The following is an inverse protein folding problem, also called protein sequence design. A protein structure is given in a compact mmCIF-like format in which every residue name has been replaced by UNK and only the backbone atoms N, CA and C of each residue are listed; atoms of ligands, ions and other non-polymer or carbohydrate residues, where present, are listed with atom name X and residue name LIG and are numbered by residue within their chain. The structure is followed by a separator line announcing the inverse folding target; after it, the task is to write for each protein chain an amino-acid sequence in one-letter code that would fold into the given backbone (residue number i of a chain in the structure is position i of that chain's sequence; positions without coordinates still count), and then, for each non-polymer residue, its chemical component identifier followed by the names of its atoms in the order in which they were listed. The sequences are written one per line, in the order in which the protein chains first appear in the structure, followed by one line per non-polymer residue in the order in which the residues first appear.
data_IF_496781469006
#
_entry.id   IF_496781469006
#
_cell.length_a   1.000
_cell.length_b   1.000
_cell.length_c   1.000
_cell.angle_alpha   90.00
_cell.angle_beta   90.00
_cell.angle_gamma   90.00
#
_symmetry.space_group_name_H-M   'P 1'
#
loop_
_entity.id
_entity.type
_entity.pdbx_description
1 polymer ?
#
# COMPACT_ATOMS: atom_id res chain seq x y z
N UNK A 1 -54.80 -46.68 -45.73
CA UNK A 1 -54.64 -45.20 -45.33
C UNK A 1 -53.63 -44.77 -45.97
N UNK A 2 -54.53 -44.24 -47.23
CA UNK A 2 -54.96 -43.49 -47.82
C UNK A 2 -54.57 -41.91 -47.29
N UNK A 3 -53.85 -41.38 -48.37
CA UNK A 3 -53.64 -39.85 -48.61
C UNK A 3 -52.62 -39.30 -47.72
N UNK A 4 -52.07 -37.92 -48.59
CA UNK A 4 -51.61 -37.47 -49.75
C UNK A 4 -50.53 -36.56 -49.53
N UNK A 5 -49.54 -36.84 -50.57
CA UNK A 5 -49.64 -35.40 -51.67
C UNK A 5 -48.35 -34.16 -50.73
N UNK A 6 -47.84 -33.37 -51.24
CA UNK A 6 -47.11 -33.13 -52.45
C UNK A 6 -46.24 -32.28 -52.36
N UNK A 7 -44.74 -32.19 -52.75
CA UNK A 7 -43.87 -31.63 -53.45
C UNK A 7 -44.22 -30.56 -54.29
N UNK A 8 -43.90 -29.21 -54.41
CA UNK A 8 -43.67 -28.62 -55.59
C UNK A 8 -42.76 -27.40 -55.57
N UNK A 9 -41.58 -27.49 -55.62
CA UNK A 9 -40.46 -26.74 -56.41
C UNK A 9 -40.72 -25.69 -57.45
N UNK A 10 -40.07 -24.32 -57.36
CA UNK A 10 -39.84 -23.83 -58.93
C UNK A 10 -39.70 -22.36 -58.46
N UNK A 11 -38.79 -21.72 -59.20
CA UNK A 11 -37.63 -21.73 -59.70
C UNK A 11 -37.38 -20.39 -60.37
N UNK A 12 -36.00 -19.96 -60.28
CA UNK A 12 -35.63 -18.90 -61.48
C UNK A 12 -35.43 -17.24 -61.62
N UNK A 13 -34.85 -16.45 -60.84
CA UNK A 13 -33.54 -16.29 -61.63
C UNK A 13 -33.71 -15.06 -62.40
N UNK A 14 -33.37 -13.71 -63.05
CA UNK A 14 -32.80 -12.72 -63.78
C UNK A 14 -32.44 -11.63 -63.23
N UNK A 15 -31.63 -10.29 -62.41
CA UNK A 15 -30.67 -9.86 -63.63
C UNK A 15 -31.37 -8.48 -64.25
N UNK A 16 -30.39 -7.42 -63.85
CA UNK A 16 -31.15 -6.01 -64.64
C UNK A 16 -31.05 -4.87 -63.48
N UNK A 17 -30.79 -4.72 -62.72
CA UNK A 17 -29.85 -3.10 -63.76
C UNK A 17 -31.10 -1.56 -63.62
N UNK A 18 -30.36 -0.48 -63.48
CA UNK A 18 -31.17 0.85 -63.99
C UNK A 18 -31.51 1.93 -62.74
N UNK A 19 -30.68 2.63 -62.65
CA UNK A 19 -30.75 4.06 -62.61
C UNK A 19 -32.05 4.76 -61.87
N UNK A 20 -31.24 5.99 -61.02
CA UNK A 20 -31.68 6.98 -61.05
C UNK A 20 -33.25 7.18 -59.75
N UNK A 21 -33.82 7.89 -59.24
CA UNK A 21 -33.45 9.88 -59.06
C UNK A 21 -33.96 10.21 -57.23
N UNK A 22 -32.88 11.28 -57.13
CA UNK A 22 -33.18 12.23 -56.03
C UNK A 22 -35.00 11.84 -55.22
N UNK A 23 -34.89 12.72 -54.17
CA UNK A 23 -34.78 14.03 -53.61
C UNK A 23 -35.77 13.80 -52.32
N UNK A 24 -35.45 15.28 -51.07
CA UNK A 24 -36.15 15.52 -49.88
C UNK A 24 -35.65 15.13 -48.39
N UNK A 25 -35.55 15.14 -47.47
CA UNK A 25 -35.36 16.29 -46.98
C UNK A 25 -36.44 16.64 -46.04
N UNK A 26 -36.14 16.50 -44.31
CA UNK A 26 -37.13 17.46 -43.81
C UNK A 26 -38.22 16.85 -42.55
N UNK A 27 -38.24 16.59 -41.49
CA UNK A 27 -37.59 17.63 -40.49
C UNK A 27 -37.96 17.14 -38.67
N UNK A 28 -37.23 17.22 -37.72
CA UNK A 28 -37.33 17.58 -36.23
C UNK A 28 -36.96 16.08 -35.23
N UNK A 29 -36.36 16.86 -34.85
CA UNK A 29 -35.78 15.68 -33.57
C UNK A 29 -36.86 16.15 -32.87
N UNK A 30 -36.92 15.23 -31.37
CA UNK A 30 -36.78 15.62 -30.13
C UNK A 30 -36.42 13.97 -29.18
N UNK A 31 -35.56 13.75 -28.78
CA UNK A 31 -35.26 12.45 -27.83
C UNK A 31 -33.88 12.22 -27.31
N UNK A 32 -34.16 13.48 -26.29
CA UNK A 32 -33.20 13.22 -25.41
C UNK A 32 -33.07 12.29 -24.17
N UNK A 33 -32.57 11.45 -24.05
CA UNK A 33 -31.76 11.15 -22.62
C UNK A 33 -30.97 9.78 -22.61
N UNK A 34 -29.58 10.16 -21.73
CA UNK A 34 -28.80 8.62 -21.55
C UNK A 34 -28.05 8.30 -22.09
N UNK A 35 -27.02 8.84 -23.06
CA UNK A 35 -25.95 8.06 -23.20
C UNK A 35 -25.27 7.84 -21.74
N UNK A 36 -25.32 6.74 -21.34
CA UNK A 36 -24.04 6.11 -20.38
C UNK A 36 -22.65 6.51 -20.55
N UNK A 37 -22.44 7.09 -19.38
CA UNK A 37 -21.25 7.51 -19.07
C UNK A 37 -20.44 6.37 -19.05
N UNK A 38 -19.82 5.98 -20.55
CA UNK A 38 -18.63 5.00 -20.11
C UNK A 38 -17.54 5.51 -19.58
N UNK A 39 -17.36 5.29 -17.79
CA UNK A 39 -16.51 4.86 -17.42
C UNK A 39 -15.66 4.04 -17.83
N UNK A 40 -14.34 4.88 -19.06
CA UNK A 40 -13.57 4.11 -19.45
C UNK A 40 -12.46 4.03 -18.19
N UNK A 41 -12.06 2.81 -17.75
CA UNK A 41 -11.54 2.08 -17.15
C UNK A 41 -10.21 2.14 -17.09
N UNK A 42 -9.46 3.08 -17.45
CA UNK A 42 -7.94 3.15 -17.54
C UNK A 42 -7.25 2.30 -17.17
N UNK A 43 -6.76 1.39 -17.80
CA UNK A 43 -5.31 0.47 -17.32
C UNK A 43 -5.01 1.17 -16.07
N UNK A 44 -4.79 0.58 -15.39
CA UNK A 44 -3.54 1.39 -14.01
C UNK A 44 -2.43 1.90 -14.55
N UNK A 45 -2.18 3.13 -14.40
CA UNK A 45 -0.60 3.56 -14.81
C UNK A 45 0.19 2.53 -14.08
N UNK A 46 1.33 1.85 -15.52
CA UNK A 46 2.49 1.17 -15.56
C UNK A 46 3.03 1.53 -14.21
N UNK A 47 4.05 0.46 -13.43
CA UNK A 47 4.98 0.99 -12.22
C UNK A 47 5.95 2.13 -12.90
N UNK A 48 5.90 2.69 -11.96
CA UNK A 48 7.21 3.75 -12.65
C UNK A 48 8.62 3.17 -11.85
N UNK A 49 9.78 3.17 -12.81
CA UNK A 49 11.23 2.62 -12.90
C UNK A 49 11.44 2.94 -11.68
N UNK A 50 12.39 1.85 -10.69
CA UNK A 50 12.91 2.54 -9.62
C UNK A 50 11.99 2.60 -8.19
N UNK A 51 10.50 2.81 -8.33
CA UNK A 51 9.29 2.74 -7.48
C UNK A 51 8.57 1.28 -6.77
N UNK A 52 9.38 0.47 -5.66
CA UNK A 52 8.90 -0.77 -5.15
C UNK A 52 7.41 -0.70 -5.23
N UNK A 53 6.65 -1.63 -5.79
CA UNK A 53 5.47 -1.91 -6.09
C UNK A 53 4.63 -1.63 -4.09
N UNK A 54 3.92 -1.29 -4.28
CA UNK A 54 2.77 -0.87 -2.86
C UNK A 54 3.15 0.15 -2.18
N UNK A 55 4.28 0.97 -2.70
CA UNK A 55 4.89 2.49 -2.15
C UNK A 55 4.08 3.40 -2.48
N UNK A 56 4.03 4.07 -1.82
CA UNK A 56 3.85 5.74 -2.05
C UNK A 56 4.80 6.32 -1.78
N UNK A 57 4.91 7.43 -2.34
CA UNK A 57 6.12 8.48 -2.59
C UNK A 57 5.75 10.27 -3.00
N UNK A 58 6.28 10.69 -1.48
CA UNK A 58 5.74 12.47 -1.78
C UNK A 58 7.21 13.15 -1.44
N UNK A 59 7.01 14.54 -2.10
CA UNK A 59 8.17 15.22 -1.46
C UNK A 59 8.28 15.93 -0.59
N UNK A 60 9.44 15.83 -0.36
CA UNK A 60 9.52 15.94 0.88
C UNK A 60 10.62 17.49 1.72
N UNK A 61 10.95 18.43 0.49
CA UNK A 61 11.74 19.51 0.53
C UNK A 61 13.34 18.83 -0.11
N UNK A 62 14.20 19.43 0.45
CA UNK A 62 15.32 19.40 0.55
C UNK A 62 16.73 19.57 1.27
N UNK A 63 16.10 19.70 2.34
CA UNK A 63 16.64 19.90 4.31
C UNK A 63 16.04 18.44 4.51
N UNK A 64 17.11 17.26 4.71
CA UNK A 64 17.28 16.04 5.41
C UNK A 64 16.42 16.06 7.42
N UNK A 65 17.49 16.78 7.38
CA UNK A 65 16.49 17.08 9.20
C UNK A 65 15.73 17.74 9.43
N UNK A 66 15.19 18.68 8.84
CA UNK A 66 14.16 19.66 8.84
C UNK A 66 12.87 18.07 7.77
N UNK A 67 12.96 17.47 7.46
CA UNK A 67 12.31 16.67 6.77
C UNK A 67 12.11 15.50 8.09
N UNK A 68 13.20 14.72 8.44
CA UNK A 68 13.19 13.94 9.81
C UNK A 68 12.23 14.34 11.14
N UNK A 69 12.68 14.98 11.10
CA UNK A 69 11.44 16.41 11.96
C UNK A 69 10.04 16.41 11.78
N UNK A 70 10.06 16.40 10.91
CA UNK A 70 8.43 16.86 10.44
C UNK A 70 7.40 15.35 10.44
N UNK A 71 8.46 14.70 10.40
CA UNK A 71 7.74 12.99 10.29
C UNK A 71 7.82 12.88 11.97
N UNK A 72 8.58 13.05 12.67
CA UNK A 72 8.30 12.44 14.21
C UNK A 72 7.80 13.26 14.60
N UNK A 73 7.46 14.74 14.45
CA UNK A 73 6.55 15.62 14.77
C UNK A 73 5.08 14.73 14.36
N UNK A 74 4.72 14.85 13.06
CA UNK A 74 3.58 14.22 12.49
C UNK A 74 3.04 13.08 13.31
N UNK A 75 4.27 12.06 13.07
CA UNK A 75 3.53 10.91 14.51
C UNK A 75 3.12 11.29 16.05
N UNK A 76 3.78 11.86 16.20
CA UNK A 76 3.47 12.20 17.67
C UNK A 76 2.17 13.33 17.67
N UNK A 77 1.76 14.07 16.79
CA UNK A 77 1.11 14.78 16.81
C UNK A 77 -0.66 13.77 16.99
N UNK A 78 -0.04 12.76 16.08
CA UNK A 78 -1.05 11.12 16.14
C UNK A 78 -1.04 10.55 17.52
N UNK A 79 -0.59 11.20 18.55
CA UNK A 79 -0.58 10.72 19.54
C UNK A 79 0.44 9.21 19.07
N UNK A 80 0.63 9.37 18.57
CA UNK A 80 2.38 7.90 18.02
C UNK A 80 3.92 8.19 18.79
N UNK A 81 4.27 6.97 18.92
CA UNK A 81 5.56 7.02 19.55
C UNK A 81 6.64 6.62 18.20
N UNK A 82 7.88 7.90 18.21
CA UNK A 82 8.48 7.56 17.54
C UNK A 82 9.85 6.01 17.99
N UNK A 83 9.35 5.18 17.48
CA UNK A 83 10.54 3.86 17.97
C UNK A 83 11.67 4.10 17.79
N UNK A 84 12.43 4.25 16.56
CA UNK A 84 13.43 4.52 15.85
C UNK A 84 13.54 5.61 14.96
N UNK A 85 14.72 5.79 14.90
CA UNK A 85 15.45 6.87 13.29
C UNK A 85 17.11 6.20 13.10
N UNK A 86 16.78 5.99 12.25
CA UNK A 86 18.28 4.98 11.90
C UNK A 86 18.33 5.94 10.47
N UNK A 87 19.80 6.37 10.80
CA UNK A 87 20.38 7.26 9.48
C UNK A 87 21.05 6.30 8.57
N UNK A 88 20.86 5.41 7.47
CA UNK A 88 21.38 4.46 6.77
C UNK A 88 22.60 5.41 6.05
N UNK A 89 22.86 6.33 5.67
CA UNK A 89 23.87 7.64 5.28
C UNK A 89 24.99 7.06 6.27
N UNK A 90 24.74 7.52 7.57
CA UNK A 90 25.58 7.71 8.92
C UNK A 90 26.19 6.30 8.95
N UNK A 91 25.54 5.05 8.88
CA UNK A 91 25.74 3.74 8.86
C UNK A 91 26.81 3.28 7.59
N UNK A 92 26.32 3.73 6.85
CA UNK A 92 27.14 3.50 5.74
C UNK A 92 28.63 4.13 5.83
N UNK A 93 28.81 5.05 6.41
CA UNK A 93 30.20 6.03 6.77
C UNK A 93 30.90 5.10 7.47
N UNK A 94 30.76 4.49 8.67
CA UNK A 94 31.15 3.25 9.51
C UNK A 94 32.05 2.54 8.66
N UNK A 95 31.50 2.23 7.42
CA UNK A 95 32.19 1.11 6.83
C UNK A 95 32.85 1.73 5.64
N UNK A 96 33.54 3.10 5.69
CA UNK A 96 33.96 3.97 4.81
C UNK A 96 32.94 4.09 3.26
N UNK A 97 31.64 4.25 2.97
CA UNK A 97 30.78 3.80 2.11
C UNK A 97 30.06 5.23 1.75
N UNK A 98 30.49 6.40 1.01
CA UNK A 98 29.25 7.21 0.93
C UNK A 98 27.79 7.27 0.24
N UNK A 99 26.83 7.17 0.42
CA UNK A 99 25.68 7.40 0.04
C UNK A 99 25.18 8.76 0.19
N UNK A 100 23.73 9.37 -0.58
CA UNK A 100 22.78 10.49 -0.40
C UNK A 100 21.86 10.40 1.06
N UNK A 101 21.62 11.17 1.37
CA UNK A 101 21.41 10.97 2.62
C UNK A 101 19.81 9.78 2.81
N UNK A 102 19.96 9.45 3.59
CA UNK A 102 18.86 8.37 3.98
C UNK A 102 18.71 8.09 5.19
N UNK A 103 17.28 8.66 5.31
CA UNK A 103 16.84 8.14 6.59
C UNK A 103 15.51 7.43 7.01
N UNK A 104 15.46 6.29 7.74
CA UNK A 104 14.04 5.40 8.13
C UNK A 104 13.68 6.03 9.64
N UNK A 105 12.74 6.72 9.52
CA UNK A 105 11.87 7.12 11.07
C UNK A 105 10.75 5.73 11.27
N UNK A 106 10.64 5.28 12.16
CA UNK A 106 10.14 3.85 12.93
C UNK A 106 8.87 4.71 13.54
N UNK A 107 7.35 4.15 13.33
CA UNK A 107 6.63 4.73 14.23
C UNK A 107 5.21 4.77 13.85
N UNK A 108 4.22 5.30 15.22
CA UNK A 108 3.03 5.24 15.02
C UNK A 108 2.28 5.43 16.39
N UNK A 109 0.92 5.10 16.20
CA UNK A 109 0.17 4.66 17.32
C UNK A 109 0.06 3.38 17.68
N UNK A 110 0.12 3.34 18.58
CA UNK A 110 0.28 1.73 19.23
C UNK A 110 -1.44 1.15 18.49
N UNK A 111 -2.56 2.05 19.40
CA UNK A 111 -3.58 1.70 19.16
C UNK A 111 -4.26 1.66 17.55
N UNK A 112 -3.96 2.14 16.25
CA UNK A 112 -4.35 2.08 15.43
C UNK A 112 -4.06 0.52 14.39
N UNK A 113 -2.57 0.31 15.24
CA UNK A 113 -2.42 -1.12 14.58
C UNK A 113 -3.24 -2.41 15.48
N UNK A 114 -3.87 -2.27 16.53
CA UNK A 114 -4.34 -3.31 17.40
C UNK A 114 -5.46 -4.03 16.81
N UNK A 115 -6.15 -3.31 15.97
CA UNK A 115 -7.05 -3.94 15.14
C UNK A 115 -6.33 -5.00 14.39
N UNK A 116 -5.94 -4.63 13.99
CA UNK A 116 -4.88 -5.75 12.76
C UNK A 116 -4.01 -6.63 13.77
N UNK A 117 -3.66 -6.58 14.73
CA UNK A 117 -2.63 -7.96 15.45
C UNK A 117 -3.98 -8.69 16.20
N UNK A 118 -5.55 -8.16 16.34
CA UNK A 118 -6.32 -8.68 16.79
C UNK A 118 -6.57 -10.52 15.39
N UNK A 119 -6.89 -9.79 14.07
CA UNK A 119 -6.65 -10.89 13.15
C UNK A 119 -5.84 -11.65 13.28
N UNK A 120 -4.82 -10.93 12.81
CA UNK A 120 -3.71 -11.68 12.47
C UNK A 120 -2.14 -10.67 13.22
N UNK A 121 -1.40 -11.81 14.52
CA UNK A 121 -0.61 -11.28 14.85
C UNK A 121 0.78 -11.26 14.55
N UNK A 122 0.79 -12.00 12.88
CA UNK A 122 1.69 -11.70 11.86
C UNK A 122 2.29 -10.57 11.28
N UNK A 123 0.55 -9.44 11.60
CA UNK A 123 1.19 -8.04 11.46
C UNK A 123 1.66 -7.59 12.32
N UNK A 124 2.35 -7.70 13.86
CA UNK A 124 3.40 -7.22 14.04
C UNK A 124 4.85 -7.20 13.15
N UNK A 125 5.21 -8.05 12.74
CA UNK A 125 6.34 -7.60 11.60
C UNK A 125 6.21 -6.76 10.65
N UNK A 126 5.16 -6.46 10.58
CA UNK A 126 4.85 -5.18 9.02
C UNK A 126 4.75 -3.64 10.01
N UNK A 127 4.32 -3.70 11.43
CA UNK A 127 3.93 -2.66 12.31
C UNK A 127 5.03 -2.01 13.28
N UNK A 128 5.34 -1.34 13.48
CA UNK A 128 4.88 0.21 13.30
C UNK A 128 5.20 0.38 11.81
N UNK A 129 4.79 1.36 10.99
CA UNK A 129 5.17 1.87 9.60
C UNK A 129 6.61 2.47 9.96
N UNK A 130 6.95 2.42 8.74
CA UNK A 130 8.38 3.20 7.99
C UNK A 130 7.92 3.90 7.30
N UNK A 131 8.87 5.02 7.55
CA UNK A 131 8.60 6.42 6.52
C UNK A 131 9.76 6.24 5.91
N UNK A 132 10.80 6.35 5.12
CA UNK A 132 11.92 6.39 4.69
C UNK A 132 11.74 8.03 4.19
N UNK A 133 12.85 8.85 4.43
CA UNK A 133 13.62 9.92 3.71
C UNK A 133 14.61 9.89 3.48
N UNK A 134 14.63 9.73 1.91
CA UNK A 134 16.00 9.25 0.83
C UNK A 134 16.20 11.05 -0.15
N UNK A 135 17.32 11.08 -0.33
CA UNK A 135 17.53 12.24 -1.08
C UNK A 135 18.17 11.81 -2.56
N UNK A 136 17.67 12.37 -3.66
CA UNK A 136 18.44 11.85 -5.06
C UNK A 136 20.16 12.97 -5.17
N UNK A 137 20.51 12.59 -6.51
CA UNK A 137 21.18 13.14 -6.49
C UNK A 137 21.46 14.50 -7.16
N UNK A 138 20.08 15.32 -7.19
CA UNK A 138 19.66 16.83 -7.38
C UNK A 138 19.61 17.34 -5.70
N UNK A 139 19.51 16.84 -4.94
CA UNK A 139 19.40 17.41 -3.54
C UNK A 139 18.16 17.16 -3.13
N UNK A 140 17.14 16.54 -4.32
CA UNK A 140 15.49 16.68 -3.59
C UNK A 140 15.19 15.33 -3.02
N UNK A 141 14.27 15.75 -1.83
CA UNK A 141 14.12 14.64 -0.95
C UNK A 141 12.89 14.11 -1.13
N UNK A 142 12.17 12.87 -0.80
CA UNK A 142 11.66 12.07 -1.05
C UNK A 142 11.05 11.35 0.13
N UNK A 143 9.38 11.60 0.87
CA UNK A 143 9.26 10.27 1.68
C UNK A 143 8.83 9.23 1.49
N UNK A 144 9.09 8.51 1.91
CA UNK A 144 8.70 7.23 0.74
C UNK A 144 8.07 6.22 2.38
N UNK A 145 6.86 5.70 1.75
CA UNK A 145 6.11 4.75 2.77
C UNK A 145 5.91 3.50 2.22
N UNK A 146 5.03 2.78 2.63
CA UNK A 146 4.22 1.31 2.42
C UNK A 146 3.10 1.83 2.22
N UNK A 147 1.84 1.74 1.43
CA UNK A 147 0.81 2.21 1.20
C UNK A 147 0.09 1.32 2.17
N UNK A 148 -0.75 1.56 2.47
CA UNK A 148 -2.11 0.81 4.04
C UNK A 148 -2.50 -0.36 2.87
N UNK A 149 -2.68 -0.43 1.88
CA UNK A 149 -3.12 -1.82 1.21
C UNK A 149 -2.10 -2.43 1.15
N UNK A 150 -0.72 -1.50 0.55
CA UNK A 150 0.03 -3.13 0.81
C UNK A 150 0.55 -3.80 2.12
N UNK A 151 0.59 -2.62 3.25
CA UNK A 151 1.12 -3.32 4.56
C UNK A 151 -0.64 -4.24 5.05
N UNK A 152 -1.75 -4.18 4.93
CA UNK A 152 -2.72 -5.03 4.86
C UNK A 152 -2.65 -5.68 4.28
N UNK A 153 -2.28 -6.15 3.00
CA UNK A 153 -2.06 -7.70 1.92
C UNK A 153 -1.09 -8.16 2.63
N UNK A 154 -0.13 -7.58 2.85
CA UNK A 154 1.39 -8.85 3.26
C UNK A 154 1.57 -8.55 5.04
N UNK A 155 0.50 -8.23 5.49
CA UNK A 155 -0.40 -9.04 7.06
C UNK A 155 -1.44 -9.46 6.89
N UNK A 156 -1.58 -10.25 5.85
CA UNK A 156 -3.01 -11.00 5.53
C UNK A 156 -3.73 -10.93 6.23
N UNK A 157 -4.33 -9.34 6.62
CA UNK A 157 -5.04 -8.64 7.43
C UNK A 157 -5.98 -7.99 6.04
N UNK A 158 -7.05 -8.50 5.40
CA UNK A 158 -8.09 -8.06 4.13
C UNK A 158 -9.08 -7.47 5.02
N UNK A 159 -9.91 -7.56 5.99
CA UNK A 159 -10.77 -6.85 6.52
C UNK A 159 -10.95 -5.30 6.65
N UNK A 160 -11.55 -4.48 5.64
CA UNK A 160 -11.40 -2.90 5.91
C UNK A 160 -11.91 -2.55 7.59
N UNK A 161 -12.55 -3.05 8.41
CA UNK A 161 -12.66 -2.20 9.45
C UNK A 161 -11.44 -2.71 10.85
N UNK A 162 -10.98 -3.48 10.34
CA UNK A 162 -9.31 -3.97 10.88
C UNK A 162 -8.45 -2.56 10.52
N UNK A 163 -8.40 -2.67 9.24
CA UNK A 163 -6.93 -2.09 8.23
C UNK A 163 -7.38 -0.18 8.61
N UNK A 164 -8.85 -0.11 8.52
CA UNK A 164 -9.04 1.42 8.48
C UNK A 164 -8.45 2.48 9.49
N UNK A 165 -8.37 2.39 10.62
CA UNK A 165 -7.63 2.97 11.40
C UNK A 165 -6.23 3.55 11.50
N UNK A 166 -5.33 1.72 10.74
CA UNK A 166 -4.12 2.25 10.44
C UNK A 166 -3.57 2.95 9.19
N UNK A 167 -4.90 2.75 8.13
CA UNK A 167 -4.85 3.80 6.59
C UNK A 167 -4.57 5.22 7.49
N UNK A 168 -5.92 5.49 7.80
CA UNK A 168 -6.47 7.17 8.56
C UNK A 168 -5.07 7.64 9.20
N UNK A 169 -4.67 7.02 10.22
CA UNK A 169 -3.22 7.34 10.80
C UNK A 169 -1.99 7.44 9.86
N UNK A 170 -1.57 6.55 8.93
CA UNK A 170 -0.96 6.39 7.87
C UNK A 170 -0.79 7.56 6.81
N UNK A 171 -1.81 8.16 6.30
CA UNK A 171 -2.18 9.06 5.95
C UNK A 171 -2.14 10.44 6.34
N UNK A 172 -2.72 10.12 7.49
CA UNK A 172 -2.40 11.54 8.25
C UNK A 172 -1.29 11.99 8.32
N UNK A 173 0.26 10.92 9.06
CA UNK A 173 1.50 11.35 9.46
C UNK A 173 1.98 11.64 7.99
N UNK A 174 1.65 10.99 6.72
CA UNK A 174 2.37 11.58 5.41
C UNK A 174 2.05 12.85 4.99
N UNK A 175 0.63 12.88 4.96
CA UNK A 175 -0.31 14.38 4.82
C UNK A 175 0.91 15.62 5.66
N UNK A 176 0.85 15.15 7.12
CA UNK A 176 1.64 16.50 8.07
C UNK A 176 3.02 17.02 7.79
N UNK A 177 3.87 15.35 7.34
CA UNK A 177 5.11 15.56 7.27
C UNK A 177 5.14 16.04 6.43
N UNK A 178 4.47 15.71 4.76
CA UNK A 178 5.05 16.20 3.39
C UNK A 178 4.24 17.47 3.14
N UNK A 179 3.58 17.68 3.68
CA UNK A 179 2.46 19.21 3.35
C UNK A 179 1.55 18.73 2.44
N UNK A 180 1.67 17.63 1.62
CA UNK A 180 0.22 17.51 0.34
C UNK A 180 -0.80 16.72 1.22
N UNK A 181 -1.88 17.37 0.96
CA UNK A 181 -3.22 16.25 1.56
C UNK A 181 -4.21 15.60 0.16
N UNK A 182 -4.44 14.71 0.52
CA UNK A 182 -5.32 14.02 -0.67
C UNK A 182 -5.08 12.30 -0.77
N UNK A 183 -5.89 11.60 -1.53
CA UNK A 183 -5.73 10.16 -1.72
C UNK A 183 -4.23 9.77 -2.37
N UNK A 184 -3.36 9.22 -1.31
CA UNK A 184 -1.95 9.00 -1.94
C UNK A 184 -2.27 7.54 -2.73
N UNK A 185 -1.55 7.37 -4.00
CA UNK A 185 -1.86 5.84 -4.91
C UNK A 185 -0.60 5.48 -4.22
N UNK A 186 -0.84 4.24 -4.35
CA UNK A 186 0.27 3.48 -3.86
C UNK A 186 1.16 3.06 -5.30
N UNK A 187 2.41 2.32 -5.52
CA UNK A 187 2.33 2.19 -6.58
C UNK A 187 1.86 0.79 -6.84
N UNK A 188 1.13 0.73 -8.47
CA UNK A 188 1.02 -0.52 -8.85
C UNK A 188 1.40 -2.03 -8.31
N UNK A 189 0.56 -2.93 -8.03
CA UNK A 189 0.75 -3.95 -7.68
C UNK A 189 0.62 -5.12 -8.87
N UNK A 190 0.31 -4.67 -10.09
CA UNK A 190 -0.06 -5.78 -11.00
C UNK A 190 0.55 -6.30 -11.18
N UNK A 191 0.80 -7.49 -11.56
CA UNK A 191 1.84 -8.73 -11.73
C UNK A 191 2.52 -9.16 -10.71
N UNK A 192 2.56 -8.37 -9.62
CA UNK A 192 2.81 -8.69 -8.04
C UNK A 192 2.29 -9.39 -6.84
N UNK A 193 1.79 -10.50 -6.18
CA UNK A 193 0.92 -10.68 -5.76
C UNK A 193 2.10 -10.43 -4.55
N UNK A 194 1.55 -9.79 -3.14
CA UNK A 194 2.19 -9.33 -2.10
C UNK A 194 2.21 -10.95 -1.55
N UNK A 195 3.92 -10.90 -0.93
CA UNK A 195 4.45 -12.36 -0.51
C UNK A 195 4.61 -12.00 0.75
N UNK A 196 4.04 -12.40 1.87
CA UNK A 196 4.59 -12.13 3.23
C UNK A 196 5.74 -12.50 3.15
N UNK A 197 6.83 -12.17 3.88
CA UNK A 197 8.42 -11.94 3.60
C UNK A 197 8.46 -12.44 5.05
N UNK A 198 7.90 -13.12 5.87
CA UNK A 198 8.12 -13.59 7.32
C UNK A 198 8.43 -15.20 7.47
N UNK A 199 10.07 -15.32 7.88
CA UNK A 199 10.29 -16.83 8.16
C UNK A 199 10.03 -16.57 9.64
N UNK A 200 9.03 -18.32 9.51
CA UNK A 200 8.58 -18.87 10.69
C UNK A 200 9.43 -20.03 11.27
N UNK A 201 10.17 -19.73 12.23
CA UNK A 201 10.62 -20.88 13.50
C UNK A 201 9.57 -20.86 14.42
N UNK A 202 9.84 -22.65 14.78
CA UNK A 202 8.98 -22.78 16.60
C UNK A 202 9.94 -22.44 17.25
N UNK A 203 9.56 -21.77 18.37
CA UNK A 203 10.24 -21.79 19.83
C UNK A 203 10.11 -22.49 20.44
N UNK A 204 10.78 -23.09 21.62
CA UNK A 204 10.23 -24.13 22.70
C UNK A 204 10.11 -23.74 24.20
N UNK A 205 10.12 -21.93 24.07
CA UNK A 205 9.86 -21.28 25.30
C UNK A 205 9.19 -20.16 25.02
N UNK A 206 8.78 -19.31 26.05
CA UNK A 206 7.75 -18.21 26.21
C UNK A 206 8.26 -16.60 25.27
N UNK A 207 7.69 -16.19 25.23
CA UNK A 207 8.26 -14.45 24.50
C UNK A 207 8.99 -13.98 24.97
N UNK A 208 9.37 -13.34 26.69
CA UNK A 208 10.27 -13.01 27.13
C UNK A 208 11.56 -13.63 27.00
N UNK A 209 11.68 -14.56 26.98
CA UNK A 209 13.01 -15.94 26.74
C UNK A 209 13.67 -15.56 25.58
N UNK A 210 12.38 -15.59 24.80
CA UNK A 210 13.10 -16.07 23.71
C UNK A 210 14.01 -14.31 22.83
N UNK A 211 13.22 -13.51 23.73
CA UNK A 211 13.45 -12.31 23.36
C UNK A 211 14.87 -11.64 23.94
N UNK A 212 15.25 -12.43 25.45
CA UNK A 212 16.65 -12.57 25.65
C UNK A 212 17.11 -13.33 25.13
N UNK A 213 17.37 -14.56 24.69
CA UNK A 213 17.81 -15.34 23.98
C UNK A 213 18.58 -14.91 22.31
N UNK A 214 17.43 -14.13 21.85
CA UNK A 214 17.86 -13.44 20.66
C UNK A 214 18.78 -12.00 20.81
N UNK A 215 18.48 -11.23 21.87
CA UNK A 215 19.53 -10.59 22.31
C UNK A 215 20.71 -10.85 22.53
N UNK A 216 21.31 -11.64 22.76
CA UNK A 216 22.20 -12.69 23.44
C UNK A 216 22.60 -13.09 22.50
N UNK A 217 22.32 -13.40 21.44
CA UNK A 217 22.63 -14.37 19.91
C UNK A 217 23.07 -13.60 19.06
N UNK A 218 22.71 -11.93 19.27
CA UNK A 218 23.64 -11.10 18.56
C UNK A 218 25.10 -11.32 18.08
N UNK A 219 25.15 -10.73 16.61
CA UNK A 219 26.60 -10.75 16.24
C UNK A 219 27.47 -9.47 16.72
N UNK A 220 28.86 -9.45 16.74
CA UNK A 220 29.40 -8.22 17.01
C UNK A 220 29.06 -7.06 15.93
N UNK A 221 28.75 -6.05 16.38
CA UNK A 221 28.53 -5.00 15.82
C UNK A 221 26.47 -4.74 15.70
N UNK A 222 26.41 -5.92 15.88
CA UNK A 222 24.63 -5.84 15.63
C UNK A 222 24.07 -5.26 16.75
N UNK A 223 23.27 -4.33 17.26
CA UNK A 223 22.11 -3.81 18.26
C UNK A 223 20.96 -4.12 17.84
N UNK A 224 19.93 -3.97 19.01
CA UNK A 224 18.62 -4.33 18.75
C UNK A 224 18.88 -2.37 19.03
N UNK A 225 17.88 -1.38 17.88
CA UNK A 225 17.67 -0.05 17.92
C UNK A 225 16.34 0.08 18.88
N UNK A 226 15.64 -0.66 18.54
CA UNK A 226 14.00 -0.43 19.42
C UNK A 226 13.62 -2.21 20.04
N UNK A 227 12.39 -2.08 20.80
CA UNK A 227 12.10 -2.59 21.31
C UNK A 227 10.15 -2.24 21.34
N UNK A 228 9.08 -3.25 21.23
CA UNK A 228 8.32 -2.93 21.56
C UNK A 228 7.36 -4.22 21.76
N UNK A 229 6.71 -4.21 23.37
CA UNK A 229 5.44 -5.34 23.85
C UNK A 229 4.12 -4.57 22.99
N UNK A 230 3.62 -5.07 22.36
CA UNK A 230 2.69 -4.93 21.40
C UNK A 230 1.46 -5.88 22.84
N UNK A 231 1.56 -6.55 23.00
CA UNK A 231 0.54 -6.66 24.22
C UNK A 231 0.10 -5.85 25.46
N UNK A 232 1.41 -5.45 25.94
CA UNK A 232 1.30 -4.23 26.89
C UNK A 232 -0.29 -3.13 26.75
N UNK A 233 -0.94 -3.44 27.40
CA UNK A 233 -1.82 -1.80 27.41
C UNK A 233 -2.65 -2.34 26.32
N UNK A 234 -3.04 -3.24 25.54
CA UNK A 234 -3.42 -3.98 24.84
C UNK A 234 -5.32 -4.24 25.41
N UNK A 235 -5.33 -4.66 26.40
CA UNK A 235 -7.01 -4.84 26.93
C UNK A 235 -7.78 -3.13 27.27
N UNK A 236 -6.75 -2.31 27.57
CA UNK A 236 -7.58 -0.93 27.81
C UNK A 236 -8.28 -0.42 25.99
N UNK A 237 -8.63 -1.16 25.40
CA UNK A 237 -9.40 -0.85 23.85
C UNK A 237 -9.67 -2.69 23.68
N UNK A 238 -10.70 -3.34 23.89
CA UNK A 238 -10.78 -4.47 24.12
C UNK A 238 -10.38 -6.14 24.50
N UNK A 239 -10.48 -6.78 24.25
CA UNK A 239 -9.78 -8.19 24.56
C UNK A 239 -7.94 -8.11 24.36
N UNK A 240 -7.17 -8.33 25.06
CA UNK A 240 -5.63 -8.07 25.42
C UNK A 240 -4.92 -9.46 24.50
N UNK A 241 -4.18 -9.10 24.02
CA UNK A 241 -3.73 -9.80 22.65
C UNK A 241 -2.37 -10.52 23.50
N UNK A 242 -2.40 -11.94 22.62
CA UNK A 242 -1.49 -12.90 23.00
C UNK A 242 -0.06 -11.93 23.50
N UNK A 243 1.19 -12.57 24.06
CA UNK A 243 2.47 -11.72 24.30
C UNK A 243 2.81 -11.78 22.59
N UNK A 244 3.54 -10.81 22.27
CA UNK A 244 4.15 -10.26 21.21
C UNK A 244 4.96 -9.16 21.58
N UNK A 245 5.98 -9.57 20.86
CA UNK A 245 7.03 -9.00 20.96
C UNK A 245 7.73 -8.20 19.55
N UNK A 246 8.15 -7.03 19.06
CA UNK A 246 9.13 -7.04 18.00
C UNK A 246 10.29 -6.33 18.19
N UNK A 247 11.01 -6.73 17.98
CA UNK A 247 12.64 -5.99 17.80
C UNK A 247 13.14 -5.96 16.26
N UNK A 248 13.54 -4.47 16.72
CA UNK A 248 14.30 -3.46 15.66
C UNK A 248 15.71 -3.78 15.70
#
# INVERSE_FOLDING_TARGET
MTARTTRIQRRHVIMGAVLATSLLVGTAGCGASATGEQVTSLAPPPPTAGQPPGTVTLPAGTDMAAAVKKVQDAITAGNGVVLATVDNAADAGTTGVTIPGNTVVIGGAPSVGLPMLRVNQQAAATLPERYLLRQDSGGAISLVYNGPDYVAAVSGVVDLAATTPFATATSSVADQASGHSGAHSSAPMIGVAPKSFLRTAAGNANVPVTVAQLRAGLGVGETVVAAQDLAAGSADSGPALRATQSLL
#
